data_IF_092459763629
#
_entry.id   IF_092459763629
#
_cell.length_a   1.000
_cell.length_b   1.000
_cell.length_c   1.000
_cell.angle_alpha   90.00
_cell.angle_beta   90.00
_cell.angle_gamma   90.00
#
_symmetry.space_group_name_H-M   'P 1'
#
loop_
_entity.id
_entity.type
_entity.pdbx_description
1 polymer ?
#
# COMPACT_ATOMS: atom_id res chain seq x y z
N UNK A 1 -14.37 4.10 -34.12
CA UNK A 1 -14.05 3.26 -32.75
C UNK A 1 -13.70 2.34 -32.47
N UNK A 2 -11.93 2.08 -32.01
CA UNK A 2 -11.60 0.93 -32.28
C UNK A 2 -12.16 -0.13 -31.18
N UNK A 3 -12.59 -1.38 -31.59
CA UNK A 3 -13.08 -2.54 -30.42
C UNK A 3 -12.43 -3.09 -30.03
N UNK A 4 -12.78 -3.04 -28.04
CA UNK A 4 -11.92 -3.47 -27.53
C UNK A 4 -11.78 -5.65 -27.32
N UNK A 5 -11.48 -5.86 -27.81
CA UNK A 5 -11.35 -7.31 -27.81
C UNK A 5 -10.45 -7.79 -26.32
N UNK A 6 -9.68 -7.21 -25.84
CA UNK A 6 -8.77 -7.79 -24.60
C UNK A 6 -9.06 -6.84 -23.68
N UNK A 7 -9.52 -7.07 -22.88
CA UNK A 7 -8.92 -6.12 -21.42
C UNK A 7 -7.97 -6.28 -20.05
N UNK A 8 -6.85 -6.07 -19.91
CA UNK A 8 -6.06 -6.13 -18.49
C UNK A 8 -6.71 -5.02 -17.72
N UNK A 9 -6.82 -5.59 -16.79
CA UNK A 9 -7.42 -5.00 -15.29
C UNK A 9 -6.02 -5.12 -14.02
N UNK A 10 -5.97 -4.22 -13.81
CA UNK A 10 -4.74 -4.26 -12.67
C UNK A 10 -5.18 -3.51 -11.44
N UNK A 11 -4.83 -3.88 -10.51
CA UNK A 11 -5.34 -3.87 -9.03
C UNK A 11 -6.68 -4.25 -9.02
N UNK A 12 -7.37 -5.23 -9.24
CA UNK A 12 -8.82 -5.56 -9.14
C UNK A 12 -9.28 -5.94 -8.10
N UNK A 13 -8.14 -6.33 -6.92
CA UNK A 13 -8.51 -6.82 -5.38
C UNK A 13 -9.30 -5.51 -4.55
N UNK A 14 -9.42 -4.40 -5.23
CA UNK A 14 -9.87 -2.91 -5.00
C UNK A 14 -10.96 -2.78 -5.32
N UNK A 15 -11.53 -3.70 -6.09
CA UNK A 15 -12.67 -3.06 -7.32
C UNK A 15 -13.57 -4.45 -6.76
N UNK A 16 -14.65 -3.88 -6.32
CA UNK A 16 -15.68 -4.64 -6.10
C UNK A 16 -16.77 -5.34 -7.61
N UNK A 17 -16.91 -6.61 -7.51
CA UNK A 17 -17.83 -7.33 -8.47
C UNK A 17 -18.96 -6.52 -9.29
N UNK A 18 -19.65 -6.15 -8.58
CA UNK A 18 -20.87 -5.34 -9.22
C UNK A 18 -19.90 -4.28 -10.38
N UNK A 19 -18.99 -3.60 -10.26
CA UNK A 19 -18.48 -2.88 -10.54
C UNK A 19 -18.22 -2.77 -12.52
N UNK A 20 -17.53 -4.55 -12.38
CA UNK A 20 -17.85 -4.79 -13.83
C UNK A 20 -18.71 -4.90 -14.92
N UNK A 21 -20.21 -4.93 -13.69
CA UNK A 21 -21.44 -5.43 -14.84
C UNK A 21 -21.45 -4.11 -15.82
N UNK A 22 -21.47 -2.99 -15.58
CA UNK A 22 -21.77 -1.90 -16.76
C UNK A 22 -20.84 -2.01 -17.71
N UNK A 23 -19.62 -2.19 -17.29
CA UNK A 23 -18.27 -2.53 -18.34
C UNK A 23 -18.56 -3.70 -19.11
N UNK A 24 -18.90 -4.97 -18.79
CA UNK A 24 -19.25 -5.99 -19.51
C UNK A 24 -19.96 -5.47 -20.74
N UNK A 25 -21.39 -4.87 -20.08
CA UNK A 25 -22.34 -4.64 -20.87
C UNK A 25 -21.74 -3.80 -22.00
N UNK A 26 -21.33 -2.89 -21.58
CA UNK A 26 -20.68 -1.98 -22.83
C UNK A 26 -20.09 -2.89 -24.03
N UNK A 27 -18.69 -3.37 -23.65
CA UNK A 27 -17.96 -4.01 -24.42
C UNK A 27 -18.60 -5.54 -24.79
N UNK A 28 -19.63 -5.64 -24.52
CA UNK A 28 -20.17 -7.35 -24.72
C UNK A 28 -20.10 -8.38 -26.18
N UNK A 29 -19.97 -6.73 -27.16
CA UNK A 29 -19.98 -7.16 -28.84
C UNK A 29 -18.56 -7.98 -28.94
N UNK A 30 -17.95 -6.89 -28.62
CA UNK A 30 -16.32 -7.34 -29.08
C UNK A 30 -15.15 -7.90 -28.38
N UNK A 31 -15.66 -7.82 -27.04
CA UNK A 31 -14.92 -8.38 -25.74
C UNK A 31 -14.84 -9.87 -25.57
N UNK A 32 -13.40 -10.20 -26.04
CA UNK A 32 -13.19 -11.74 -26.03
C UNK A 32 -12.27 -12.57 -24.89
N UNK A 33 -11.66 -12.02 -24.84
CA UNK A 33 -10.23 -12.06 -23.38
C UNK A 33 -10.59 -11.13 -22.31
N UNK A 34 -10.25 -11.18 -21.36
CA UNK A 34 -10.04 -10.49 -19.51
C UNK A 34 -9.05 -11.15 -18.75
N UNK A 35 -7.95 -10.21 -18.35
CA UNK A 35 -7.61 -10.67 -17.63
C UNK A 35 -7.39 -9.69 -16.40
N UNK A 36 -7.32 -10.22 -14.86
CA UNK A 36 -7.32 -9.29 -13.61
C UNK A 36 -6.12 -9.23 -13.17
N UNK A 37 -5.45 -8.78 -12.69
CA UNK A 37 -4.19 -8.50 -12.06
C UNK A 37 -4.32 -8.08 -10.67
N UNK A 38 -3.88 -8.39 -9.72
CA UNK A 38 -4.54 -7.49 -7.91
C UNK A 38 -3.56 -8.42 -7.62
N UNK A 39 -3.81 -8.25 -6.10
CA UNK A 39 -3.34 -9.26 -4.52
C UNK A 39 -4.24 -9.04 -4.28
N UNK A 40 -5.47 -9.97 -3.13
CA UNK A 40 -6.08 -10.45 -2.42
C UNK A 40 -6.11 -10.41 -1.01
N UNK A 41 -4.47 -10.59 -0.60
CA UNK A 41 -4.09 -9.94 0.50
C UNK A 41 -3.58 -8.52 0.91
N UNK A 42 -3.89 -7.53 -0.22
CA UNK A 42 -3.35 -6.42 -0.21
C UNK A 42 -4.84 -5.36 0.36
N UNK A 43 -4.63 -4.33 0.10
CA UNK A 43 -5.87 -3.60 0.45
C UNK A 43 -7.44 -4.06 -0.19
N UNK A 44 -8.10 -4.60 0.33
CA UNK A 44 -9.51 -4.54 -0.16
C UNK A 44 -10.28 -3.05 -1.06
N UNK A 45 -11.41 -3.72 -1.89
CA UNK A 45 -11.90 -2.61 -2.14
C UNK A 45 -12.76 -1.13 -1.14
N UNK A 46 -12.43 -0.48 -1.66
CA UNK A 46 -12.71 1.33 -1.35
C UNK A 46 -14.53 0.67 -0.43
N UNK A 47 -14.49 1.09 1.35
CA UNK A 47 -15.94 1.29 2.10
C UNK A 47 -15.77 -0.60 2.83
N UNK A 48 -14.81 -1.32 1.95
CA UNK A 48 -14.93 -3.00 2.97
C UNK A 48 -14.48 -2.45 4.17
N UNK A 49 -14.66 -1.09 4.56
CA UNK A 49 -15.12 -1.16 6.33
C UNK A 49 -16.44 -1.03 6.56
N UNK A 50 -17.01 -0.64 5.87
CA UNK A 50 -18.61 -0.05 6.08
C UNK A 50 -19.19 -1.27 5.23
N UNK A 51 -19.56 -1.92 5.12
CA UNK A 51 -20.29 -2.94 3.92
C UNK A 51 -19.80 -4.17 4.07
N UNK A 52 -20.55 -5.60 4.95
CA UNK A 52 -19.76 -6.59 4.57
C UNK A 52 -20.70 -7.13 3.69
N UNK A 53 -19.56 -8.13 2.68
CA UNK A 53 -19.72 -8.72 1.13
C UNK A 53 -19.25 -8.47 0.39
N UNK A 54 -18.81 -7.06 0.45
CA UNK A 54 -17.78 -6.72 -1.05
C UNK A 54 -16.66 -7.64 -1.16
N UNK A 55 -17.47 -8.84 -2.07
CA UNK A 55 -16.68 -9.51 -3.39
C UNK A 55 -15.67 -8.76 -4.33
N UNK A 56 -14.66 -9.24 -4.42
CA UNK A 56 -14.01 -9.20 -5.51
C UNK A 56 -14.09 -10.24 -6.65
N UNK A 57 -13.40 -10.27 -7.89
CA UNK A 57 -13.04 -10.91 -8.83
C UNK A 57 -12.29 -12.46 -8.38
N UNK A 58 -11.63 -12.42 -7.06
CA UNK A 58 -10.89 -13.00 -6.52
C UNK A 58 -11.19 -14.15 -5.50
N UNK A 59 -12.58 -13.96 -5.62
CA UNK A 59 -13.37 -14.79 -4.27
C UNK A 59 -14.48 -15.36 -5.03
N UNK A 60 -14.69 -15.25 -6.25
CA UNK A 60 -15.35 -16.02 -6.97
C UNK A 60 -14.98 -17.71 -7.65
N UNK A 61 -15.64 -18.21 -7.27
CA UNK A 61 -15.23 -19.80 -7.38
C UNK A 61 -14.88 -20.10 -8.72
N UNK A 62 -15.50 -19.51 -9.76
CA UNK A 62 -15.62 -20.27 -10.98
C UNK A 62 -13.68 -19.34 -11.50
N UNK A 63 -13.57 -18.37 -10.54
CA UNK A 63 -12.25 -17.87 -11.33
C UNK A 63 -11.32 -17.78 -10.60
N UNK A 64 -11.02 -18.76 -9.49
CA UNK A 64 -9.89 -19.25 -8.67
C UNK A 64 -9.43 -20.76 -9.02
N UNK A 65 -9.73 -20.95 -10.10
CA UNK A 65 -9.72 -22.38 -10.68
C UNK A 65 -8.74 -22.06 -11.58
N UNK A 66 -8.85 -20.92 -12.67
CA UNK A 66 -7.80 -20.28 -13.09
C UNK A 66 -6.46 -18.95 -12.60
N UNK A 67 -6.98 -18.96 -11.29
CA UNK A 67 -6.09 -18.18 -10.73
C UNK A 67 -4.38 -18.48 -10.85
N UNK A 68 -3.59 -17.69 -11.39
CA UNK A 68 -1.87 -17.72 -11.17
C UNK A 68 -1.32 -17.38 -9.92
N UNK A 69 -0.83 -17.40 -9.39
CA UNK A 69 -0.12 -16.72 -7.97
C UNK A 69 1.61 -16.79 -8.17
N UNK A 70 1.99 -15.65 -8.42
CA UNK A 70 3.20 -14.99 -9.06
C UNK A 70 4.36 -15.65 -7.85
N UNK A 71 4.61 -16.39 -7.74
CA UNK A 71 5.60 -16.84 -6.59
C UNK A 71 6.66 -16.25 -6.13
N UNK A 72 7.47 -15.14 -7.22
CA UNK A 72 8.89 -14.76 -7.22
C UNK A 72 8.71 -13.32 -6.89
N UNK A 73 8.85 -12.78 -5.60
CA UNK A 73 9.09 -11.16 -5.67
C UNK A 73 10.55 -10.67 -6.00
N UNK A 74 10.59 -9.34 -6.98
CA UNK A 74 11.89 -8.79 -6.52
C UNK A 74 12.14 -7.90 -6.60
N UNK A 75 11.26 -7.39 -5.56
CA UNK A 75 11.10 -5.58 -4.94
C UNK A 75 12.17 -6.05 -3.35
N UNK A 76 11.14 -6.54 -2.26
CA UNK A 76 11.74 -6.69 -1.16
C UNK A 76 12.91 -7.74 -1.15
N UNK A 77 13.68 -6.89 0.03
CA UNK A 77 14.94 -7.65 0.47
C UNK A 77 14.49 -8.66 1.35
N UNK A 78 15.69 -9.98 1.08
CA UNK A 78 15.08 -11.42 1.70
C UNK A 78 14.36 -11.58 3.18
N UNK A 79 15.12 -11.09 3.98
CA UNK A 79 14.93 -10.64 5.59
C UNK A 79 13.09 -10.26 5.96
N UNK A 80 12.59 -9.46 5.07
CA UNK A 80 11.16 -8.89 4.66
C UNK A 80 10.41 -9.93 4.40
N UNK A 81 11.10 -10.05 2.97
CA UNK A 81 10.09 -11.71 1.91
C UNK A 81 9.79 -12.94 3.62
N UNK A 82 10.84 -13.21 3.98
CA UNK A 82 10.28 -13.97 5.01
C UNK A 82 9.70 -14.02 5.69
N UNK A 83 9.59 -13.06 6.19
CA UNK A 83 8.19 -12.70 7.40
C UNK A 83 6.80 -12.56 6.71
N UNK A 84 6.91 -11.58 5.12
CA UNK A 84 5.77 -11.64 4.39
C UNK A 84 5.17 -13.38 3.77
N UNK A 85 6.05 -13.32 3.42
CA UNK A 85 6.10 -15.04 3.37
C UNK A 85 5.24 -15.98 4.14
N UNK A 86 5.85 -16.10 5.17
CA UNK A 86 5.35 -16.39 6.12
C UNK A 86 4.11 -16.54 6.99
N UNK A 87 3.90 -15.01 6.97
CA UNK A 87 2.98 -14.21 7.67
C UNK A 87 1.55 -14.22 6.60
N UNK A 88 1.70 -13.89 5.80
CA UNK A 88 0.73 -12.94 4.40
C UNK A 88 0.44 -14.28 3.94
N UNK A 89 1.63 -14.98 2.73
CA UNK A 89 1.01 -15.76 2.06
C UNK A 89 1.72 -16.99 1.98
N UNK A 90 1.12 -17.65 3.17
CA UNK A 90 1.71 -19.08 3.91
C UNK A 90 2.64 -19.41 3.67
N UNK A 91 3.78 -19.24 3.29
CA UNK A 91 5.21 -19.71 2.98
C UNK A 91 5.22 -19.72 1.55
N UNK A 92 4.30 -19.41 0.46
CA UNK A 92 4.94 -19.26 -0.87
C UNK A 92 4.98 -18.38 -1.90
N UNK A 93 5.75 -17.17 -0.69
CA UNK A 93 5.96 -15.85 -1.71
C UNK A 93 7.96 -15.87 -1.44
N UNK A 94 8.28 -16.12 -2.77
CA UNK A 94 10.14 -16.40 -2.38
C UNK A 94 10.69 -15.27 -3.16
N UNK A 95 11.88 -15.38 -2.17
CA UNK A 95 12.83 -13.87 -2.52
C UNK A 95 14.04 -14.19 -3.76
N UNK A 96 13.34 -13.20 -4.79
CA UNK A 96 14.99 -13.25 -5.90
C UNK A 96 16.27 -13.29 -5.48
N UNK A 97 16.14 -12.03 -4.01
CA UNK A 97 17.54 -11.88 -3.30
C UNK A 97 18.07 -13.53 -2.68
N UNK A 98 19.57 -13.82 -2.28
CA UNK A 98 20.07 -14.26 -1.49
C UNK A 98 19.93 -13.70 -0.27
N UNK A 99 20.07 -14.91 0.96
CA UNK A 99 20.14 -14.58 2.00
C UNK A 99 20.99 -13.59 2.66
N UNK A 100 20.96 -12.73 2.80
CA UNK A 100 21.90 -11.50 3.75
C UNK A 100 21.23 -11.52 5.12
N UNK A 101 22.88 -11.55 5.77
CA UNK A 101 22.68 -11.54 7.29
C UNK A 101 22.57 -10.14 7.54
N UNK A 102 22.51 -9.09 6.94
CA UNK A 102 21.67 -7.96 7.56
C UNK A 102 20.38 -7.98 7.54
N UNK A 103 20.60 -7.69 9.11
CA UNK A 103 19.30 -7.71 9.59
C UNK A 103 18.91 -6.20 9.89
N UNK A 104 19.15 -5.21 9.38
CA UNK A 104 19.43 -3.30 9.01
C UNK A 104 18.34 -3.32 7.87
N UNK A 105 17.19 -3.56 7.57
CA UNK A 105 15.93 -3.71 6.24
C UNK A 105 14.66 -2.98 7.19
N UNK A 106 14.81 -3.21 8.42
CA UNK A 106 13.25 -3.00 9.10
C UNK A 106 13.96 -2.45 10.28
N UNK A 107 13.42 -0.87 10.68
CA UNK A 107 13.64 -0.59 12.50
C UNK A 107 12.35 0.32 12.74
N UNK A 108 12.12 -0.34 13.88
CA UNK A 108 10.66 0.58 14.73
C UNK A 108 11.69 1.87 15.74
N UNK A 109 11.12 2.53 15.47
CA UNK A 109 11.82 3.83 16.40
C UNK A 109 10.36 4.18 17.28
N UNK A 110 10.64 4.08 18.64
CA UNK A 110 9.73 4.28 19.17
C UNK A 110 9.98 6.49 19.54
N UNK A 111 8.44 6.54 19.64
CA UNK A 111 7.96 8.22 20.07
C UNK A 111 7.62 8.26 20.77
N UNK A 112 7.51 8.83 21.89
CA UNK A 112 6.93 9.32 23.06
C UNK A 112 5.75 10.31 22.88
N UNK A 113 4.94 10.42 22.13
CA UNK A 113 4.08 11.37 21.65
C UNK A 113 2.53 10.83 22.00
N UNK A 114 1.63 11.68 21.64
CA UNK A 114 0.53 11.47 21.49
C UNK A 114 -0.51 11.87 20.42
N UNK A 115 -1.16 11.25 20.01
CA UNK A 115 -2.50 11.50 18.92
C UNK A 115 -3.56 12.47 19.32
N UNK A 116 -3.77 13.48 18.32
CA UNK A 116 -4.71 14.64 18.38
C UNK A 116 -5.51 14.46 17.22
N UNK A 117 -7.16 14.90 17.65
CA UNK A 117 -7.45 14.72 16.07
C UNK A 117 -7.84 16.03 15.74
N UNK A 118 -8.14 16.36 14.34
CA UNK A 118 -8.23 17.13 13.58
C UNK A 118 -9.10 17.15 12.22
N UNK A 119 -10.50 17.58 12.82
CA UNK A 119 -11.54 17.06 12.02
C UNK A 119 -12.13 15.89 12.49
N UNK A 120 -11.88 15.12 10.86
CA UNK A 120 -11.95 13.38 11.10
C UNK A 120 -11.08 12.52 10.74
N UNK A 121 -9.78 13.35 10.86
CA UNK A 121 -8.68 12.68 10.79
C UNK A 121 -7.55 12.76 11.85
N UNK A 122 -6.45 12.38 12.31
CA UNK A 122 -5.91 12.41 13.60
C UNK A 122 -4.32 12.96 12.67
N UNK A 123 -3.50 13.21 13.81
CA UNK A 123 -2.08 13.30 13.87
C UNK A 123 -1.27 13.25 14.78
N UNK A 124 0.04 13.06 14.98
CA UNK A 124 0.75 13.21 15.96
C UNK A 124 2.46 13.67 15.86
N UNK A 125 1.57 15.08 16.51
CA UNK A 125 3.19 16.26 16.23
C UNK A 125 4.67 15.40 16.45
N UNK A 126 4.92 14.92 17.79
CA UNK A 126 6.31 14.46 18.23
C UNK A 126 6.94 13.42 17.11
N UNK A 127 5.60 12.19 16.59
CA UNK A 127 5.83 11.34 15.42
C UNK A 127 6.64 12.16 14.34
N UNK A 128 5.88 13.23 13.66
CA UNK A 128 6.11 13.87 12.87
C UNK A 128 7.82 14.72 12.45
N UNK A 129 7.85 15.28 14.23
CA UNK A 129 8.60 15.64 14.40
C UNK A 129 10.26 14.66 14.11
N UNK A 130 9.77 13.41 14.76
CA UNK A 130 10.71 12.72 14.42
C UNK A 130 11.14 12.15 13.07
N UNK A 131 10.13 11.76 12.18
CA UNK A 131 10.32 11.63 11.09
C UNK A 131 10.86 12.70 9.85
N UNK A 132 10.72 14.09 10.25
CA UNK A 132 11.04 15.21 9.81
C UNK A 132 12.87 15.23 10.05
N UNK A 133 13.51 15.13 11.31
CA UNK A 133 14.69 14.58 11.96
C UNK A 133 15.49 13.82 11.52
N UNK A 134 14.90 12.30 11.32
CA UNK A 134 15.30 11.61 10.34
C UNK A 134 15.67 11.37 8.95
N UNK A 135 14.93 12.24 8.76
CA UNK A 135 14.91 12.66 6.99
C UNK A 135 16.37 13.70 6.69
N UNK A 136 16.36 15.17 7.31
CA UNK A 136 17.18 15.66 7.87
C UNK A 136 18.68 14.91 7.81
N UNK A 137 18.74 14.26 8.88
CA UNK A 137 19.96 13.97 9.11
C UNK A 137 20.44 12.32 8.25
N UNK A 138 19.92 11.78 7.55
CA UNK A 138 19.95 10.44 7.22
C UNK A 138 19.42 10.28 5.85
N UNK A 139 18.05 10.81 5.19
CA UNK A 139 17.64 10.49 4.27
C UNK A 139 17.50 11.59 3.41
N UNK A 140 17.65 12.80 3.48
CA UNK A 140 17.64 14.13 2.53
C UNK A 140 18.14 14.08 1.26
N UNK A 141 19.02 13.39 1.04
CA UNK A 141 19.92 12.87 -0.31
C UNK A 141 19.51 11.32 -0.94
N UNK A 142 18.41 10.41 -0.46
CA UNK A 142 18.11 9.48 -0.85
C UNK A 142 17.13 9.33 -1.33
N UNK A 143 15.83 8.25 -1.96
CA UNK A 143 14.90 7.86 -2.67
C UNK A 143 13.85 7.52 -1.17
N UNK A 144 13.68 8.04 -1.03
CA UNK A 144 12.54 7.87 0.25
C UNK A 144 10.76 8.55 0.30
N UNK A 145 10.08 7.50 0.58
CA UNK A 145 8.97 8.47 0.64
C UNK A 145 8.30 7.72 2.51
N UNK A 146 7.35 8.68 2.67
CA UNK A 146 6.60 8.73 3.93
C UNK A 146 5.20 8.32 3.68
N UNK A 147 4.94 7.09 4.47
CA UNK A 147 3.74 6.71 4.46
C UNK A 147 2.91 6.92 5.91
N UNK A 148 2.07 7.39 6.11
CA UNK A 148 0.68 7.28 7.24
C UNK A 148 -0.77 7.25 6.36
N UNK A 149 -1.16 6.64 7.77
CA UNK A 149 -2.91 6.36 7.71
C UNK A 149 -3.26 7.46 7.09
N UNK A 150 -3.25 8.41 8.18
CA UNK A 150 -4.32 9.30 8.25
C UNK A 150 -3.58 10.84 7.79
N UNK A 151 -5.02 11.52 6.96
CA UNK A 151 -4.65 12.29 5.88
C UNK A 151 -3.91 13.72 6.82
N UNK A 152 -4.17 14.04 8.01
CA UNK A 152 -4.13 14.79 8.91
C UNK A 152 -2.40 14.75 9.24
N UNK A 153 -1.98 13.78 9.32
CA UNK A 153 -0.65 13.86 9.92
C UNK A 153 0.13 13.52 8.25
N UNK A 154 -0.57 12.99 7.11
CA UNK A 154 0.00 13.32 5.81
C UNK A 154 0.71 15.02 5.45
N UNK A 155 -0.66 15.89 5.53
CA UNK A 155 -0.31 17.42 5.55
C UNK A 155 0.62 17.60 6.22
N UNK A 156 0.48 17.40 7.78
CA UNK A 156 1.20 18.04 8.82
C UNK A 156 2.88 17.62 8.62
N UNK A 157 3.35 16.68 7.99
CA UNK A 157 4.53 16.03 7.76
C UNK A 157 4.91 16.86 6.76
N UNK A 158 4.02 17.01 5.67
CA UNK A 158 4.72 17.45 4.10
C UNK A 158 4.63 19.17 4.29
N UNK A 159 3.89 19.70 5.37
CA UNK A 159 4.20 21.13 5.58
C UNK A 159 5.79 21.70 6.78
N UNK A 160 5.70 19.90 7.50
CA UNK A 160 7.01 20.37 8.07
C UNK A 160 8.04 19.96 7.16
N UNK A 161 8.48 18.75 6.44
CA UNK A 161 9.15 19.12 5.38
C UNK A 161 9.15 20.21 4.47
N UNK A 162 8.42 21.10 4.35
CA UNK A 162 8.45 22.48 3.34
C UNK A 162 9.59 23.08 3.94
N UNK A 163 9.41 22.91 5.19
CA UNK A 163 9.95 24.33 5.98
C UNK A 163 11.68 23.80 6.20
N UNK A 164 12.19 22.36 6.24
CA UNK A 164 13.39 21.91 6.42
C UNK A 164 14.29 20.83 5.77
N UNK A 165 13.47 20.74 4.13
CA UNK A 165 14.05 20.10 3.24
C UNK A 165 13.70 20.61 2.30
N UNK A 166 14.96 20.77 0.87
CA UNK A 166 14.47 21.00 -0.38
C UNK A 166 14.17 20.11 -1.02
N UNK A 167 14.33 18.86 -0.89
CA UNK A 167 14.00 17.74 -1.73
C UNK A 167 12.17 17.07 -1.12
N UNK A 168 11.63 17.83 -0.39
CA UNK A 168 10.54 17.44 0.20
C UNK A 168 9.27 17.04 -0.44
N UNK A 169 8.98 17.60 -1.65
CA UNK A 169 8.13 17.79 -2.93
C UNK A 169 7.23 16.16 -3.04
N UNK A 170 6.33 15.95 -3.12
CA UNK A 170 5.83 14.61 -3.16
C UNK A 170 6.19 13.15 -3.09
N UNK A 171 6.74 13.57 -2.00
CA UNK A 171 7.52 12.07 -0.60
C UNK A 171 6.41 11.98 0.47
N UNK A 172 5.39 12.34 0.48
CA UNK A 172 4.35 11.98 1.62
C UNK A 172 3.25 11.76 1.15
N UNK A 173 2.86 10.25 1.66
CA UNK A 173 0.88 9.62 1.02
C UNK A 173 0.50 9.33 1.88
N UNK A 174 -0.71 8.81 1.45
CA UNK A 174 -1.52 8.18 2.67
C UNK A 174 -1.01 6.72 2.19
N UNK A 175 -1.28 5.60 2.94
CA UNK A 175 -0.96 4.26 2.31
C UNK A 175 -1.69 2.98 0.96
N UNK A 176 -3.01 3.99 1.26
CA UNK A 176 -3.60 3.52 -0.25
C UNK A 176 -3.09 4.36 -1.26
N UNK A 177 -3.06 5.64 -1.08
CA UNK A 177 -2.56 6.23 -2.39
C UNK A 177 -1.56 5.70 -2.56
N UNK A 178 -0.48 5.05 -2.24
CA UNK A 178 0.65 4.49 -2.58
C UNK A 178 0.64 3.36 -3.27
N UNK A 179 -0.38 2.72 -3.60
CA UNK A 179 -0.51 0.83 -3.47
C UNK A 179 -0.12 0.88 -5.11
N UNK A 180 0.95 -0.17 -5.41
CA UNK A 180 1.70 -0.33 -6.92
C UNK A 180 2.53 0.28 -7.15
N UNK A 181 3.47 1.41 -6.13
CA UNK A 181 4.27 2.14 -5.82
C UNK A 181 5.54 1.76 -5.66
N UNK A 182 6.56 2.11 -5.10
CA UNK A 182 7.83 1.11 -4.75
C UNK A 182 8.56 2.38 -4.52
N UNK A 183 9.54 2.19 -3.68
CA UNK A 183 10.53 3.31 -3.10
C UNK A 183 12.04 2.50 -2.40
N UNK A 184 13.12 3.48 -2.11
CA UNK A 184 14.11 2.26 -1.73
C UNK A 184 14.08 2.80 -0.19
N UNK A 185 13.74 3.48 0.30
CA UNK A 185 13.33 3.88 1.53
C UNK A 185 11.89 4.28 1.95
N UNK A 186 11.52 3.27 2.91
CA UNK A 186 9.80 3.54 3.34
C UNK A 186 9.67 4.01 4.72
N UNK A 187 9.41 5.80 5.13
CA UNK A 187 9.19 6.01 6.47
C UNK A 187 7.55 5.37 6.86
N UNK A 188 7.72 5.08 8.03
CA UNK A 188 5.96 5.10 8.23
C UNK A 188 5.88 6.44 9.30
N UNK A 189 4.94 6.88 9.69
CA UNK A 189 4.13 7.22 10.60
C UNK A 189 2.43 6.44 11.13
N UNK A 190 2.68 5.54 12.28
CA UNK A 190 1.30 4.98 12.69
C UNK A 190 0.38 6.01 12.97
N UNK A 191 0.81 6.95 13.90
CA UNK A 191 0.07 8.10 14.59
C UNK A 191 -0.46 7.90 15.64
N UNK A 192 -0.89 7.11 15.51
CA UNK A 192 -2.44 6.38 17.02
C UNK A 192 -1.64 5.99 17.58
N UNK A 193 -1.41 6.12 19.02
CA UNK A 193 -0.91 6.01 21.06
C UNK A 193 -1.86 5.36 21.31
N UNK A 194 -3.44 5.74 21.22
CA UNK A 194 -4.16 5.17 22.22
C UNK A 194 -4.65 3.40 21.63
N UNK A 195 -5.38 3.80 20.48
CA UNK A 195 -5.68 2.40 19.92
C UNK A 195 -5.88 2.57 18.54
N UNK A 196 -5.48 1.11 17.77
CA UNK A 196 -5.16 1.28 16.43
C UNK A 196 -5.71 1.71 15.43
N UNK A 197 -7.11 1.67 15.90
CA UNK A 197 -8.50 2.38 14.80
C UNK A 197 -8.65 1.38 13.94
N UNK A 198 -8.28 2.11 12.35
CA UNK A 198 -8.06 1.04 10.87
C UNK A 198 -7.13 0.40 10.51
N UNK A 199 -5.65 0.30 11.58
CA UNK A 199 -4.51 -0.21 11.62
C UNK A 199 -4.77 -1.41 12.23
#
# INVERSE_FOLDING_TARGET
VVPVRNLVIDEASQIFVGDFAHLFYRLAVDLKKVCWFGDPFQLPPYGADHSEGLATVFDLPHLKENMHFLRTTYRVPFALNQFLSDEVYKGNLHSRFKPDRSTNVLKFVHVDGEESGVGTSWQNKAEADAIVSLVAKYYHSRDYVILTPYDAQRAYIDQKLRQHNTNWKGRVFNVDSFQGNEADYVLVSLTRTSRPGFL
#
